data_IF_503753545040
#
_entry.id   IF_503753545040
#
_cell.length_a   1.000
_cell.length_b   1.000
_cell.length_c   1.000
_cell.angle_alpha   90.00
_cell.angle_beta   90.00
_cell.angle_gamma   90.00
#
_symmetry.space_group_name_H-M   'P 1'
#
loop_
_entity.id
_entity.type
_entity.pdbx_description
1 polymer ?
#
# COMPACT_ATOMS: atom_id res chain seq x y z
N UNK A 1 1.11 0.41 14.38
CA UNK A 1 1.50 0.89 13.17
C UNK A 1 1.64 -0.48 12.51
N UNK A 2 0.99 -0.73 11.21
CA UNK A 2 0.46 -2.27 10.46
C UNK A 2 1.36 -2.02 9.28
N UNK A 3 2.29 -0.93 8.59
CA UNK A 3 2.83 -0.96 7.43
C UNK A 3 3.61 -2.21 6.99
N UNK A 4 4.67 -2.55 8.02
CA UNK A 4 5.24 -3.79 7.84
C UNK A 4 4.57 -4.71 7.11
N UNK A 5 3.09 -5.47 8.16
CA UNK A 5 2.53 -6.43 8.17
C UNK A 5 1.71 -6.20 6.70
N UNK A 6 1.33 -5.22 6.12
CA UNK A 6 0.75 -4.68 4.72
C UNK A 6 2.06 -4.71 4.33
N UNK A 7 3.25 -4.44 3.83
CA UNK A 7 3.85 -4.83 3.22
C UNK A 7 4.09 -6.14 2.51
N UNK A 8 4.18 -7.37 3.83
CA UNK A 8 4.63 -8.41 3.55
C UNK A 8 3.44 -9.24 3.14
N UNK A 9 2.18 -8.85 3.42
CA UNK A 9 0.73 -9.28 3.13
C UNK A 9 0.68 -8.71 1.02
N UNK A 10 0.71 -7.35 0.94
CA UNK A 10 0.89 -6.83 -0.18
C UNK A 10 2.25 -7.62 -1.45
N UNK A 11 3.31 -7.68 -0.84
CA UNK A 11 4.57 -8.22 -1.30
C UNK A 11 5.40 -9.47 -1.07
N UNK A 12 5.90 -8.96 -0.32
CA UNK A 12 6.56 -9.93 0.58
C UNK A 12 6.04 -11.57 0.75
N UNK A 13 5.19 -11.97 0.71
CA UNK A 13 4.98 -13.22 1.19
C UNK A 13 5.12 -13.83 -0.47
N UNK A 14 5.02 -13.10 -1.22
CA UNK A 14 5.17 -13.73 -2.81
C UNK A 14 6.76 -13.77 -3.31
N UNK A 15 7.75 -13.93 -2.36
CA UNK A 15 9.44 -13.71 -2.64
C UNK A 15 10.28 -14.97 -1.88
N UNK A 16 10.92 -15.33 -2.39
CA UNK A 16 11.89 -16.14 -1.53
C UNK A 16 13.45 -16.04 -1.60
N UNK A 17 13.46 -14.61 -2.13
CA UNK A 17 15.02 -13.79 -1.91
C UNK A 17 15.15 -12.96 -0.38
N UNK A 18 16.31 -12.67 -0.85
CA UNK A 18 17.27 -11.53 0.34
C UNK A 18 16.52 -12.13 1.59
N UNK A 19 15.98 -11.27 2.61
CA UNK A 19 15.46 -11.60 3.69
C UNK A 19 14.53 -12.18 3.83
N UNK A 20 13.57 -13.08 2.61
CA UNK A 20 12.70 -13.76 2.57
C UNK A 20 13.22 -15.26 2.41
N UNK A 21 14.18 -15.73 1.93
CA UNK A 21 15.11 -16.74 1.88
C UNK A 21 14.42 -18.13 2.32
N UNK A 22 14.50 -18.61 1.25
CA UNK A 22 13.98 -20.03 1.84
C UNK A 22 15.15 -20.47 3.30
N UNK A 23 14.51 -20.96 4.18
CA UNK A 23 15.22 -21.66 5.33
C UNK A 23 16.09 -20.39 6.39
N UNK A 24 15.57 -19.25 5.89
CA UNK A 24 16.13 -18.45 7.19
C UNK A 24 14.93 -18.10 7.81
N UNK A 25 15.10 -17.52 9.09
CA UNK A 25 14.31 -17.35 9.72
C UNK A 25 13.14 -15.50 9.65
N UNK A 26 13.60 -15.04 8.97
CA UNK A 26 13.43 -13.66 8.87
C UNK A 26 11.93 -14.15 7.42
N UNK A 27 12.36 -15.25 6.30
CA UNK A 27 11.52 -15.62 5.84
C UNK A 27 9.94 -16.44 6.51
N UNK A 28 10.65 -16.92 7.47
CA UNK A 28 9.22 -17.02 8.35
C UNK A 28 8.67 -16.30 9.05
N UNK A 29 9.41 -15.00 9.65
CA UNK A 29 8.68 -13.79 9.95
C UNK A 29 8.03 -12.85 9.06
N UNK A 30 8.20 -13.01 7.79
CA UNK A 30 7.48 -12.62 6.58
C UNK A 30 6.14 -13.11 6.51
N UNK A 31 6.04 -14.71 6.90
CA UNK A 31 4.59 -15.48 6.58
C UNK A 31 3.81 -15.17 7.58
N UNK A 32 4.58 -14.68 8.85
CA UNK A 32 3.78 -14.80 10.10
C UNK A 32 3.19 -12.97 10.14
N UNK A 33 3.90 -12.09 9.49
CA UNK A 33 4.09 -10.92 9.44
C UNK A 33 2.49 -10.80 8.53
N UNK A 34 2.23 -11.28 7.50
CA UNK A 34 1.22 -11.40 6.46
C UNK A 34 0.43 -12.10 6.93
N UNK A 35 0.46 -13.21 7.76
CA UNK A 35 -0.73 -13.44 8.47
C UNK A 35 -1.36 -12.74 9.71
N UNK A 36 -0.30 -11.55 10.36
CA UNK A 36 -1.08 -10.79 11.55
C UNK A 36 -1.56 -9.38 10.79
N UNK A 37 -1.54 -9.35 9.32
CA UNK A 37 -2.19 -8.11 8.35
C UNK A 37 -3.34 -8.85 8.43
N UNK A 38 -3.38 -10.12 7.85
CA UNK A 38 -5.16 -10.43 7.79
C UNK A 38 -6.21 -10.76 8.92
N UNK A 39 -5.33 -10.70 10.19
CA UNK A 39 -6.12 -10.53 11.45
C UNK A 39 -6.37 -9.41 11.79
N UNK A 40 -5.38 -8.14 11.06
CA UNK A 40 -5.80 -6.98 11.58
C UNK A 40 -6.97 -6.33 10.68
N UNK A 41 -6.74 -7.06 9.65
CA UNK A 41 -8.30 -6.41 8.30
C UNK A 41 -9.72 -6.86 8.54
N UNK A 42 -9.54 -8.16 9.38
CA UNK A 42 -10.71 -8.51 9.45
C UNK A 42 -11.43 -7.81 11.19
N UNK A 43 -10.47 -7.60 11.84
CA UNK A 43 -10.44 -6.76 13.23
C UNK A 43 -11.03 -5.43 12.38
N UNK A 44 -10.66 -4.58 11.90
CA UNK A 44 -10.70 -3.41 11.09
C UNK A 44 -11.78 -3.11 10.69
N UNK A 45 -12.52 -4.13 10.50
CA UNK A 45 -14.09 -4.27 10.07
C UNK A 45 -14.10 -3.03 8.86
N UNK A 46 -13.34 -3.03 7.91
CA UNK A 46 -13.70 -2.74 6.58
C UNK A 46 -14.86 -2.95 5.71
N UNK A 47 -15.38 -1.79 4.89
CA UNK A 47 -16.64 -2.10 4.06
C UNK A 47 -16.25 -1.20 2.71
N UNK A 48 -16.68 -2.06 2.02
CA UNK A 48 -16.95 -1.34 0.31
C UNK A 48 -17.77 -0.16 -0.02
N UNK A 49 -17.83 0.69 -0.62
CA UNK A 49 -18.26 1.61 -0.67
C UNK A 49 -19.98 1.21 -0.98
N UNK A 50 -20.55 -0.11 -1.11
CA UNK A 50 -21.39 -0.33 -0.86
C UNK A 50 -22.11 -1.08 0.59
N UNK A 51 -21.10 -0.55 1.21
CA UNK A 51 -21.02 -1.75 2.03
C UNK A 51 -21.16 -3.01 3.07
N UNK A 52 -20.81 -3.66 1.90
CA UNK A 52 -20.18 -5.56 2.21
C UNK A 52 -19.09 -5.20 2.52
N UNK A 53 -19.07 -5.87 3.62
CA UNK A 53 -17.87 -6.13 4.72
C UNK A 53 -16.75 -6.72 3.94
N UNK A 54 -15.20 -6.18 4.18
CA UNK A 54 -14.60 -6.99 3.56
C UNK A 54 -13.55 -7.85 4.56
N UNK A 55 -13.09 -8.62 4.30
CA UNK A 55 -12.87 -9.76 5.14
C UNK A 55 -11.16 -10.26 4.04
N UNK A 56 -10.63 -11.25 5.05
CA UNK A 56 -9.45 -12.31 4.25
C UNK A 56 -9.81 -13.43 4.98
N UNK A 57 -9.68 -14.13 4.36
CA UNK A 57 -10.30 -15.44 4.92
C UNK A 57 -8.46 -16.70 4.27
N UNK A 58 -8.04 -17.89 4.26
CA UNK A 58 -6.96 -18.65 4.03
C UNK A 58 -7.45 -19.17 3.28
N UNK A 59 -6.65 -19.10 1.57
CA UNK A 59 -6.50 -20.14 0.77
C UNK A 59 -6.53 -21.40 0.94
N UNK A 60 -6.68 -22.32 -0.10
CA UNK A 60 -6.23 -23.89 0.33
C UNK A 60 -4.94 -24.38 0.84
N UNK A 61 -3.72 -23.28 0.63
CA UNK A 61 -2.15 -23.00 0.80
C UNK A 61 -1.89 -22.72 1.93
N UNK A 62 -2.98 -22.23 2.86
CA UNK A 62 -2.96 -21.80 4.47
C UNK A 62 -2.71 -20.38 4.22
N UNK A 63 -2.50 -19.57 2.90
CA UNK A 63 -2.31 -18.01 3.01
C UNK A 63 -3.19 -17.16 3.20
N UNK A 64 -3.17 -16.31 3.39
CA UNK A 64 -4.47 -15.23 3.67
C UNK A 64 -4.50 -14.44 2.41
N UNK A 65 -4.63 -15.10 1.07
CA UNK A 65 -5.18 -14.47 0.03
C UNK A 65 -6.39 -14.90 -1.01
N UNK A 66 -7.62 -14.94 -0.01
CA UNK A 66 -8.91 -15.24 -0.53
C UNK A 66 -10.00 -14.19 0.43
N UNK A 67 -11.27 -14.55 0.03
CA UNK A 67 -11.97 -13.22 0.74
C UNK A 67 -12.31 -12.07 -0.37
N UNK A 68 -13.44 -11.32 0.54
CA UNK A 68 -13.98 -10.53 -0.15
C UNK A 68 -13.24 -9.05 -0.44
N UNK A 69 -11.77 -9.37 1.07
CA UNK A 69 -10.91 -8.18 0.72
C UNK A 69 -10.07 -7.90 0.09
N UNK A 70 -9.13 -9.62 -0.91
CA UNK A 70 -9.05 -9.84 -1.58
C UNK A 70 -9.15 -9.51 -3.03
N UNK A 71 -10.43 -10.11 -3.15
CA UNK A 71 -11.50 -9.77 -4.21
C UNK A 71 -11.56 -8.33 -4.60
N UNK A 72 -11.41 -7.63 -3.38
CA UNK A 72 -11.67 -5.46 -3.23
C UNK A 72 -10.02 -5.16 -4.14
N UNK A 73 -8.86 -5.68 -3.70
CA UNK A 73 -7.93 -5.76 -4.00
C UNK A 73 -7.34 -5.97 -5.03
N UNK A 74 -8.15 -6.95 -6.06
CA UNK A 74 -7.90 -7.73 -7.36
C UNK A 74 -8.77 -6.65 -8.07
N UNK A 75 -9.50 -5.97 -7.75
CA UNK A 75 -10.41 -5.15 -8.21
C UNK A 75 -9.93 -3.76 -8.34
N UNK A 76 -9.28 -3.09 -7.63
CA UNK A 76 -8.56 -2.11 -7.69
C UNK A 76 -7.33 -2.30 -8.88
N UNK A 77 -6.60 -2.93 -8.46
CA UNK A 77 -5.39 -3.22 -9.61
C UNK A 77 -6.26 -3.52 -11.05
N UNK A 78 -7.01 -4.17 -10.99
CA UNK A 78 -7.89 -3.95 -12.62
C UNK A 78 -8.44 -2.80 -12.42
N UNK A 79 -9.22 -2.30 -11.96
CA UNK A 79 -9.57 -0.80 -11.83
C UNK A 79 -8.30 0.10 -12.84
N UNK A 80 -7.14 0.13 -12.03
CA UNK A 80 -6.39 1.11 -11.85
C UNK A 80 -5.81 0.89 -14.09
N UNK A 81 -5.47 -0.65 -14.45
CA UNK A 81 -5.09 -0.62 -15.80
C UNK A 81 -6.42 -0.55 -16.45
N UNK A 82 -7.48 -0.92 -16.75
CA UNK A 82 -8.60 -0.56 -16.95
C UNK A 82 -8.74 0.77 -17.37
N UNK A 83 -8.72 1.59 -16.11
CA UNK A 83 -8.54 3.01 -16.17
C UNK A 83 -7.77 3.89 -17.50
N UNK A 84 -6.26 3.23 -17.03
CA UNK A 84 -5.29 3.33 -18.31
C UNK A 84 -5.15 3.13 -19.65
N UNK A 85 -5.81 1.83 -19.86
CA UNK A 85 -6.72 1.22 -21.50
C UNK A 85 -7.85 2.15 -21.75
N UNK A 86 -8.61 2.72 -21.42
CA UNK A 86 -9.99 3.87 -21.48
C UNK A 86 -9.62 5.02 -21.58
N UNK A 87 -8.28 5.59 -21.29
CA UNK A 87 -7.88 7.14 -21.31
C UNK A 87 -6.68 7.38 -22.12
N UNK A 88 -6.14 5.99 -22.37
CA UNK A 88 -5.20 6.13 -22.90
C UNK A 88 -5.19 6.22 -24.94
N UNK A 89 -4.23 7.18 -25.37
CA UNK A 89 -4.69 7.47 -26.92
C UNK A 89 -3.24 5.83 -27.39
N UNK A 90 -4.15 5.41 -28.36
CA UNK A 90 -3.36 4.40 -28.60
C UNK A 90 -3.02 5.24 -30.39
N UNK A 91 -1.53 4.68 -30.71
CA UNK A 91 -0.56 4.79 -30.36
C UNK A 91 0.39 5.14 -29.29
N UNK A 92 0.82 4.15 -27.86
CA UNK A 92 1.31 4.32 -26.58
C UNK A 92 2.71 4.69 -27.03
N UNK A 93 3.27 5.58 -26.23
CA UNK A 93 4.93 5.14 -25.90
C UNK A 93 5.12 5.59 -24.37
N UNK A 94 5.85 4.71 -23.23
CA UNK A 94 5.86 5.28 -22.09
C UNK A 94 6.71 6.56 -22.35
N UNK A 95 7.68 7.04 -22.84
CA UNK A 95 8.19 8.13 -22.60
C UNK A 95 7.98 9.57 -23.57
N UNK A 96 7.21 9.35 -24.21
CA UNK A 96 6.72 10.50 -25.15
C UNK A 96 5.03 11.10 -24.36
N UNK A 97 4.00 10.43 -24.03
CA UNK A 97 2.86 10.85 -22.91
C UNK A 97 3.70 12.20 -21.73
N UNK A 98 4.56 13.35 -22.02
CA UNK A 98 4.90 14.00 -21.48
C UNK A 98 3.12 14.55 -20.40
N UNK A 99 3.11 13.47 -20.06
CA UNK A 99 1.85 13.81 -18.59
C UNK A 99 1.83 12.80 -17.78
N UNK A 100 2.55 12.07 -17.88
CA UNK A 100 3.06 10.87 -17.16
C UNK A 100 4.16 10.88 -16.83
N UNK A 101 4.63 11.90 -15.64
CA UNK A 101 5.81 11.85 -14.97
C UNK A 101 6.14 10.45 -14.45
N UNK A 102 6.87 9.53 -14.89
CA UNK A 102 7.28 8.42 -14.44
C UNK A 102 8.41 8.95 -13.51
N UNK A 103 8.25 9.34 -11.97
CA UNK A 103 9.19 9.69 -10.75
C UNK A 103 10.21 9.27 -11.32
N UNK A 104 11.57 9.56 -10.64
CA UNK A 104 12.90 9.25 -10.67
C UNK A 104 12.67 7.79 -10.18
N UNK A 105 12.91 7.32 -10.93
CA UNK A 105 13.80 5.61 -10.54
C UNK A 105 14.18 5.27 -9.50
N UNK A 106 13.63 4.86 -7.93
CA UNK A 106 14.89 5.03 -6.93
C UNK A 106 15.85 4.22 -7.29
N UNK A 107 17.05 4.74 -6.59
CA UNK A 107 18.35 4.60 -6.62
C UNK A 107 18.60 3.00 -6.26
N UNK A 108 18.78 2.15 -6.62
CA UNK A 108 18.29 0.49 -6.18
C UNK A 108 17.50 -0.40 -7.31
N UNK A 109 17.04 -0.19 -8.04
CA UNK A 109 15.81 -0.68 -9.26
C UNK A 109 16.76 -0.44 -10.81
N UNK A 110 18.18 -1.43 -10.48
CA UNK A 110 18.56 -2.26 -11.47
C UNK A 110 17.58 -2.83 -12.58
N UNK A 111 16.84 -2.39 -13.34
CA UNK A 111 16.31 -2.91 -14.32
C UNK A 111 17.40 -3.47 -14.98
N UNK A 112 17.53 -4.82 -14.97
CA UNK A 112 18.23 -6.05 -15.34
C UNK A 112 18.73 -5.58 -16.30
N UNK A 113 19.75 -5.48 -16.79
CA UNK A 113 20.23 -5.17 -18.33
C UNK A 113 20.44 -6.24 -19.30
N UNK A 114 19.65 -7.29 -18.48
CA UNK A 114 19.79 -8.58 -19.16
C UNK A 114 18.25 -9.29 -19.66
N UNK A 115 17.24 -8.34 -19.19
CA UNK A 115 16.12 -8.31 -19.86
C UNK A 115 15.92 -6.78 -20.91
N UNK A 116 16.78 -6.23 -21.87
CA UNK A 116 17.55 -5.55 -22.74
C UNK A 116 17.43 -5.99 -24.01
N UNK A 117 16.11 -6.65 -24.12
CA UNK A 117 15.65 -7.44 -25.67
C UNK A 117 13.97 -6.85 -25.59
N UNK A 118 13.93 -5.77 -26.42
CA UNK A 118 12.45 -5.63 -27.15
C UNK A 118 11.48 -5.29 -25.95
N UNK A 119 11.25 -3.60 -25.56
CA UNK A 119 11.50 -2.87 -26.66
C UNK A 119 11.06 -1.56 -26.41
N UNK A 120 11.86 -0.08 -26.73
CA UNK A 120 11.56 0.93 -26.35
C UNK A 120 10.09 1.40 -27.69
N UNK A 121 9.41 0.53 -27.39
CA UNK A 121 8.23 0.18 -28.61
C UNK A 121 7.11 0.83 -28.77
N UNK A 122 6.83 1.90 -29.36
CA UNK A 122 5.48 2.35 -29.61
C UNK A 122 4.44 0.96 -29.48
N UNK A 123 3.54 1.25 -28.70
CA UNK A 123 2.39 0.11 -28.61
C UNK A 123 1.09 0.70 -29.86
N UNK A 124 1.03 0.06 -30.86
CA UNK A 124 -0.10 0.38 -31.83
C UNK A 124 -1.59 -0.18 -31.27
N UNK A 125 -1.74 -0.61 -30.26
CA UNK A 125 -3.13 -1.35 -29.73
C UNK A 125 -3.27 -1.30 -28.45
N UNK A 126 -4.01 -1.14 -27.62
CA UNK A 126 -4.43 -2.29 -26.22
C UNK A 126 -3.67 -3.27 -26.15
N UNK A 127 -4.01 -4.16 -27.39
CA UNK A 127 -3.66 -5.53 -27.11
C UNK A 127 -1.81 -5.93 -27.34
N UNK A 128 -1.34 -5.05 -28.40
CA UNK A 128 0.23 -5.04 -28.06
C UNK A 128 0.84 -4.31 -26.82
N UNK A 129 0.20 -3.80 -26.07
CA UNK A 129 0.25 -3.35 -24.54
C UNK A 129 0.26 -4.64 -23.83
N UNK A 130 -0.64 -5.07 -23.62
CA UNK A 130 -1.22 -6.26 -22.80
C UNK A 130 -0.11 -7.60 -23.08
N UNK A 131 0.20 -7.39 -24.74
CA UNK A 131 0.79 -9.01 -24.61
C UNK A 131 2.65 -8.29 -24.25
N UNK A 132 2.67 -7.60 -24.06
CA UNK A 132 4.17 -6.94 -23.82
C UNK A 132 4.43 -6.98 -22.36
N UNK A 133 2.73 -6.72 -21.68
CA UNK A 133 2.90 -6.86 -20.11
C UNK A 133 3.00 -8.63 -20.05
N UNK A 134 2.38 -9.34 -19.94
CA UNK A 134 2.30 -11.01 -20.41
C UNK A 134 3.76 -11.41 -20.59
N UNK A 135 4.19 -10.78 -21.53
CA UNK A 135 5.66 -11.50 -22.10
C UNK A 135 5.65 -13.04 -22.28
N UNK A 136 6.33 -13.84 -21.66
CA UNK A 136 5.95 -15.37 -21.69
C UNK A 136 5.07 -16.41 -20.71
N UNK A 137 4.36 -15.42 -19.17
CA UNK A 137 3.73 -15.75 -18.71
C UNK A 137 2.24 -14.95 -18.65
N UNK A 138 1.11 -15.38 -19.49
CA UNK A 138 0.00 -14.91 -19.40
C UNK A 138 -0.50 -14.35 -17.89
N UNK A 139 -0.90 -13.29 -17.30
CA UNK A 139 -1.26 -12.74 -15.96
C UNK A 139 -2.34 -11.65 -15.98
N UNK A 140 -2.50 -11.23 -17.22
CA UNK A 140 -3.59 -10.39 -17.68
C UNK A 140 -4.50 -10.82 -18.90
N UNK A 141 -5.99 -11.27 -18.59
CA UNK A 141 -6.72 -11.46 -20.02
C UNK A 141 -7.32 -10.34 -20.03
N UNK A 142 -7.03 -9.78 -21.45
CA UNK A 142 -7.78 -8.58 -22.19
C UNK A 142 -8.83 -9.07 -22.84
N UNK A 143 -9.91 -7.99 -22.98
CA UNK A 143 -11.07 -8.42 -23.88
C UNK A 143 -11.08 -7.32 -24.87
N UNK A 144 -10.99 -7.38 -25.91
CA UNK A 144 -11.04 -6.60 -27.09
C UNK A 144 -12.26 -5.83 -27.12
N UNK A 145 -13.71 -6.65 -26.56
CA UNK A 145 -14.66 -6.02 -27.32
C UNK A 145 -15.02 -5.18 -26.35
N UNK A 146 -14.89 -4.90 -24.94
CA UNK A 146 -14.69 -4.33 -24.04
C UNK A 146 -14.04 -3.59 -23.86
N UNK A 147 -12.48 -3.38 -24.14
CA UNK A 147 -11.41 -2.50 -23.65
C UNK A 147 -11.15 -3.38 -22.70
N UNK A 148 -11.24 -3.89 -21.59
CA UNK A 148 -10.89 -4.43 -20.18
C UNK A 148 -10.43 -5.26 -19.97
N UNK A 149 -9.84 -5.70 -18.95
CA UNK A 149 -8.26 -6.39 -18.77
C UNK A 149 -8.93 -7.05 -17.30
N UNK A 150 -8.71 -8.08 -17.19
CA UNK A 150 -8.51 -9.08 -15.40
C UNK A 150 -7.26 -9.34 -15.62
N UNK A 151 -6.42 -9.46 -14.17
CA UNK A 151 -5.23 -9.88 -13.68
C UNK A 151 -5.93 -11.45 -13.18
N UNK A 152 -4.64 -12.14 -13.36
CA UNK A 152 -5.14 -13.65 -12.28
C UNK A 152 -4.96 -13.65 -11.12
N UNK A 153 -3.98 -13.16 -10.33
CA UNK A 153 -3.83 -12.65 -8.55
C UNK A 153 -3.17 -11.48 -8.67
N UNK A 154 -3.42 -11.49 -7.94
CA UNK A 154 -2.49 -10.02 -6.93
C UNK A 154 -0.92 -10.52 -6.64
N UNK A 155 -0.14 -11.54 -7.09
CA UNK A 155 1.00 -12.35 -6.89
C UNK A 155 1.09 -12.00 -8.39
N UNK A 156 0.63 -12.62 -9.37
CA UNK A 156 1.07 -11.92 -10.47
C UNK A 156 1.81 -10.59 -10.60
N UNK A 157 0.42 -9.66 -10.43
CA UNK A 157 0.94 -8.19 -10.68
C UNK A 157 1.74 -7.74 -10.18
N UNK A 158 2.25 -8.38 -8.26
CA UNK A 158 3.12 -8.20 -7.58
C UNK A 158 4.91 -8.87 -8.67
N UNK A 159 4.73 -10.00 -8.72
CA UNK A 159 5.65 -10.23 -9.76
C UNK A 159 6.23 -8.93 -10.81
N UNK A 160 5.15 -8.73 -11.32
CA UNK A 160 5.21 -7.93 -13.08
C UNK A 160 5.49 -6.71 -12.90
N UNK A 161 5.09 -6.02 -11.82
CA UNK A 161 4.72 -4.34 -11.70
C UNK A 161 4.81 -3.73 -10.29
N UNK A 162 5.30 -4.80 -9.36
CA UNK A 162 5.69 -4.09 -7.66
C UNK A 162 6.06 -4.91 -6.76
N UNK A 163 7.43 -6.33 -7.24
CA UNK A 163 8.21 -6.31 -6.67
C UNK A 163 8.56 -5.71 -5.07
N UNK A 164 9.20 -6.20 -4.43
CA UNK A 164 9.34 -5.67 -2.61
C UNK A 164 10.75 -5.47 -3.31
N UNK A 165 10.97 -3.95 -2.49
CA UNK A 165 12.50 -3.38 -2.38
C UNK A 165 13.13 -3.19 -1.42
N UNK A 166 12.55 -3.75 -0.21
CA UNK A 166 12.37 -3.45 0.65
C UNK A 166 12.69 -4.72 1.94
N UNK A 167 13.64 -5.21 3.10
CA UNK A 167 13.81 -6.01 3.92
C UNK A 167 12.84 -5.86 4.49
N UNK A 168 12.35 -7.34 5.17
CA UNK A 168 11.32 -7.86 6.61
C UNK A 168 11.42 -6.64 7.72
N UNK A 169 10.68 -6.24 8.06
CA UNK A 169 10.69 -5.23 8.90
C UNK A 169 10.96 -3.79 7.51
N UNK A 170 9.68 -3.38 6.66
CA UNK A 170 10.19 -2.65 5.90
C UNK A 170 10.31 -1.46 6.33
N UNK A 171 9.67 -0.62 7.43
CA UNK A 171 9.41 0.80 8.16
C UNK A 171 9.91 0.45 9.96
N UNK A 172 9.76 -0.73 10.70
CA UNK A 172 9.90 -1.10 11.52
C UNK A 172 10.97 -2.03 11.55
N UNK A 173 12.44 -1.76 10.83
CA UNK A 173 13.38 -2.78 10.42
C UNK A 173 14.18 -3.39 11.98
N UNK A 174 14.52 -4.20 11.60
CA UNK A 174 15.25 -5.03 12.69
C UNK A 174 16.22 -4.52 13.41
N UNK A 175 16.86 -3.50 12.85
CA UNK A 175 18.14 -2.72 12.63
C UNK A 175 17.86 -1.50 14.29
N UNK A 176 17.24 -0.95 13.79
CA UNK A 176 16.87 0.52 13.37
C UNK A 176 17.27 1.44 12.67
N UNK A 177 17.38 1.55 11.75
CA UNK A 177 18.15 1.75 10.54
C UNK A 177 17.42 2.64 9.56
N UNK A 178 16.21 2.65 9.73
CA UNK A 178 15.06 3.23 8.69
C UNK A 178 14.97 4.80 9.48
N UNK A 179 14.54 5.89 8.78
CA UNK A 179 13.82 6.90 8.70
C UNK A 179 12.72 6.91 9.93
N UNK A 180 11.87 5.64 9.93
CA UNK A 180 10.63 5.51 10.69
C UNK A 180 11.29 5.18 11.88
N UNK A 181 12.04 4.62 12.19
CA UNK A 181 13.34 4.24 13.61
C UNK A 181 13.30 5.51 14.34
N UNK A 182 14.24 6.73 13.33
CA UNK A 182 14.47 7.48 13.89
C UNK A 182 13.27 8.63 14.49
N UNK A 183 12.28 9.12 13.45
CA UNK A 183 11.51 9.55 13.78
C UNK A 183 10.45 8.87 15.02
N UNK A 184 10.60 7.86 15.23
CA UNK A 184 9.99 7.24 16.80
C UNK A 184 11.06 7.11 17.90
N UNK A 185 12.25 7.90 17.17
CA UNK A 185 13.30 8.15 18.65
C UNK A 185 12.43 8.81 19.36
N UNK A 186 13.08 9.76 20.81
CA UNK A 186 12.89 10.25 21.92
C UNK A 186 13.83 11.31 22.42
N UNK A 187 14.17 12.31 22.68
CA UNK A 187 15.31 13.01 23.88
C UNK A 187 16.34 12.30 23.75
N UNK A 188 15.91 10.61 24.38
CA UNK A 188 17.63 10.43 25.24
C UNK A 188 17.85 9.27 23.75
N UNK A 189 17.17 8.45 23.21
CA UNK A 189 17.37 7.80 21.86
C UNK A 189 16.81 8.66 20.64
N UNK A 190 17.92 8.31 19.31
CA UNK A 190 18.03 9.08 18.19
C UNK A 190 17.04 7.66 17.07
N UNK A 191 17.10 6.12 17.68
CA UNK A 191 15.83 6.07 17.06
C UNK A 191 15.00 4.60 18.09
N UNK A 192 13.68 4.35 17.81
CA UNK A 192 13.41 2.98 18.70
C UNK A 192 12.57 2.11 17.32
N UNK A 193 12.15 1.34 18.25
CA UNK A 193 11.19 0.39 17.26
C UNK A 193 9.55 1.08 17.68
N UNK A 194 8.61 1.03 17.06
CA UNK A 194 7.33 0.96 16.83
C UNK A 194 6.44 0.25 16.71
N UNK A 195 6.86 -0.61 16.24
CA UNK A 195 5.58 -1.80 15.70
C UNK A 195 5.44 -2.88 16.84
N UNK A 196 3.92 -2.29 17.68
CA UNK A 196 3.75 -3.64 18.91
C UNK A 196 3.23 -4.80 18.17
N UNK A 197 2.73 -4.85 16.92
CA UNK A 197 2.39 -6.00 16.19
C UNK A 197 3.27 -7.12 15.57
N UNK A 198 4.51 -6.62 14.86
CA UNK A 198 5.69 -7.34 14.88
C UNK A 198 6.71 -7.61 16.08
N UNK A 199 6.59 -6.88 17.45
CA UNK A 199 6.76 -7.19 18.27
C UNK A 199 6.23 -8.32 19.51
N UNK A 200 4.93 -8.40 19.16
CA UNK A 200 4.49 -9.93 19.68
C UNK A 200 4.49 -10.52 18.69
N UNK A 201 4.79 -10.79 17.41
CA UNK A 201 5.16 -12.05 16.54
C UNK A 201 6.29 -12.33 16.94
N UNK A 202 7.53 -11.62 16.85
CA UNK A 202 9.09 -12.11 17.66
C UNK A 202 8.41 -12.84 18.41
N UNK A 203 7.55 -12.18 19.82
CA UNK A 203 7.70 -13.04 21.15
C UNK A 203 6.69 -14.16 21.02
N UNK A 204 5.58 -14.36 20.30
CA UNK A 204 5.08 -15.47 20.18
C UNK A 204 5.99 -16.52 19.47
N UNK A 205 6.57 -15.91 18.55
CA UNK A 205 7.17 -17.66 17.31
C UNK A 205 8.18 -17.38 17.54
N UNK A 206 9.33 -16.49 18.76
CA UNK A 206 10.60 -17.36 19.33
C UNK A 206 11.08 -18.75 19.25
N UNK A 207 9.84 -19.92 19.84
CA UNK A 207 10.09 -21.01 19.47
C UNK A 207 10.33 -21.54 18.49
N UNK A 208 9.39 -21.40 17.52
CA UNK A 208 9.82 -21.72 16.24
C UNK A 208 10.86 -21.04 14.98
N UNK A 209 10.96 -19.95 15.66
CA UNK A 209 12.10 -19.27 15.08
C UNK A 209 13.57 -19.69 15.50
N UNK A 210 13.84 -20.37 16.75
CA UNK A 210 15.07 -20.83 17.15
C UNK A 210 15.58 -22.14 16.67
N UNK A 211 14.73 -22.69 15.89
CA UNK A 211 15.23 -23.51 14.81
C UNK A 211 15.67 -23.73 13.79
N UNK A 212 15.73 -22.32 13.55
CA UNK A 212 16.81 -21.72 12.20
C UNK A 212 18.12 -21.10 12.59
N UNK A 213 18.79 -21.46 11.55
CA UNK A 213 20.42 -21.30 12.07
C UNK A 213 20.85 -19.95 12.41
N UNK A 214 20.22 -19.43 11.81
CA UNK A 214 20.50 -17.89 11.55
C UNK A 214 19.66 -17.04 12.36
N UNK A 215 18.43 -17.55 13.56
CA UNK A 215 17.81 -16.83 13.94
C UNK A 215 18.84 -15.59 15.21
N UNK A 216 18.38 -14.52 15.55
CA UNK A 216 18.82 -13.30 16.21
C UNK A 216 17.91 -12.94 17.60
N UNK A 217 17.95 -13.87 18.38
CA UNK A 217 17.24 -13.85 20.03
C UNK A 217 17.06 -12.25 20.22
N UNK A 218 18.16 -11.64 19.98
CA UNK A 218 18.01 -10.30 20.43
C UNK A 218 17.04 -9.23 19.91
N UNK A 219 16.31 -9.47 18.47
CA UNK A 219 15.36 -8.55 18.36
C UNK A 219 14.52 -8.84 18.91
N UNK A 220 13.38 -10.13 19.72
CA UNK A 220 13.05 -9.80 19.92
C UNK A 220 12.90 -8.83 21.36
N UNK A 221 13.90 -9.19 21.89
CA UNK A 221 14.38 -8.27 23.22
C UNK A 221 14.54 -6.81 23.06
N UNK A 222 14.94 -6.29 21.94
CA UNK A 222 15.10 -4.97 21.28
C UNK A 222 13.90 -4.51 21.09
N UNK A 223 13.05 -5.00 20.80
CA UNK A 223 11.65 -4.21 20.51
C UNK A 223 10.86 -4.34 21.59
N UNK A 224 10.57 -5.61 22.92
CA UNK A 224 10.23 -5.65 23.91
C UNK A 224 10.74 -4.38 24.66
N UNK A 225 12.02 -3.59 24.84
CA UNK A 225 12.55 -2.99 25.37
C UNK A 225 11.76 -1.67 25.24
N UNK A 226 11.89 -1.36 23.93
CA UNK A 226 11.92 -0.10 23.08
C UNK A 226 10.34 0.65 23.05
N UNK A 227 9.56 -0.19 23.21
CA UNK A 227 8.37 0.01 23.42
C UNK A 227 7.79 -0.03 24.42
N UNK A 228 8.55 0.07 25.68
CA UNK A 228 8.36 0.60 27.05
C UNK A 228 8.80 1.60 27.24
N UNK A 229 9.99 2.51 26.48
CA UNK A 229 10.09 3.81 26.47
C UNK A 229 9.14 4.52 26.69
N UNK A 230 9.27 5.90 26.90
CA UNK A 230 8.79 6.94 27.39
C UNK A 230 9.59 8.38 26.70
N UNK A 231 8.63 9.48 26.22
CA UNK A 231 9.44 10.30 25.58
C UNK A 231 9.27 11.31 27.35
N UNK A 232 10.29 12.35 27.01
CA UNK A 232 9.95 13.79 28.29
C UNK A 232 8.94 13.98 28.86
N UNK A 233 7.47 13.75 27.83
CA UNK A 233 6.29 14.18 28.47
C UNK A 233 5.71 12.97 29.12
N UNK A 234 5.73 12.06 29.35
CA UNK A 234 5.66 10.46 29.29
C UNK A 234 4.49 9.92 28.42
N UNK A 235 4.94 10.66 27.48
CA UNK A 235 3.64 9.51 26.41
C UNK A 235 4.68 8.50 25.98
N UNK A 236 3.55 7.39 25.97
CA UNK A 236 4.43 6.03 24.91
C UNK A 236 4.74 6.02 23.84
N UNK A 237 4.94 5.25 22.91
CA UNK A 237 5.35 4.80 21.85
C UNK A 237 4.24 4.94 20.91
N UNK A 238 3.21 3.90 21.46
CA UNK A 238 1.92 3.93 21.21
C UNK A 238 0.94 4.67 21.06
N UNK A 239 0.84 6.00 21.84
CA UNK A 239 0.38 6.64 22.01
C UNK A 239 1.02 7.84 20.56
N UNK A 240 2.11 8.38 20.45
CA UNK A 240 2.98 8.89 19.77
C UNK A 240 2.55 8.22 17.85
N UNK A 241 2.41 7.20 17.84
CA UNK A 241 2.50 6.23 16.30
C UNK A 241 0.62 6.46 16.79
N UNK A 242 -0.45 6.28 17.21
CA UNK A 242 -1.78 6.44 17.47
C UNK A 242 -2.01 8.11 16.91
N UNK A 243 -0.97 9.36 17.00
CA UNK A 243 -0.91 10.54 16.70
C UNK A 243 -0.63 10.53 15.58
N UNK A 244 0.16 10.06 14.49
CA UNK A 244 0.40 9.87 13.30
C UNK A 244 -0.12 9.32 12.27
N UNK A 245 -1.17 8.06 13.14
CA UNK A 245 -1.58 7.05 12.05
C UNK A 245 -3.34 7.94 12.08
N UNK A 246 -3.39 8.30 10.53
CA UNK A 246 -4.39 8.74 9.91
C UNK A 246 -5.97 7.45 10.38
N UNK A 247 -5.67 6.45 10.24
CA UNK A 247 -6.89 5.49 10.30
C UNK A 247 -7.21 5.47 12.08
N UNK A 248 -6.66 6.21 12.90
CA UNK A 248 -6.94 6.31 14.75
C UNK A 248 -8.12 6.93 14.99
N UNK A 249 -8.06 7.91 13.65
CA UNK A 249 -9.22 8.90 14.11
C UNK A 249 -10.50 8.74 12.91
N UNK A 250 -10.24 8.11 12.08
CA UNK A 250 -11.25 7.60 10.75
C UNK A 250 -11.84 6.17 11.33
N UNK A 251 -11.62 4.98 11.52
CA UNK A 251 -12.15 3.79 11.92
C UNK A 251 -12.36 3.63 12.88
N UNK A 252 -13.46 2.82 13.52
CA UNK A 252 -14.14 2.69 14.37
C UNK A 252 -13.38 1.34 15.44
N UNK A 253 -12.16 0.96 14.97
CA UNK A 253 -11.63 -0.03 15.33
C UNK A 253 -10.25 0.44 16.84
N UNK A 254 -10.11 1.86 16.25
CA UNK A 254 -9.49 2.45 17.38
C UNK A 254 -9.91 3.40 18.39
N UNK A 255 -9.47 3.99 19.36
CA UNK A 255 -9.82 4.46 20.31
C UNK A 255 -10.27 5.83 20.16
N UNK A 256 -9.65 6.44 18.85
CA UNK A 256 -9.19 7.57 18.36
C UNK A 256 -10.73 8.25 17.59
N UNK A 257 -11.47 7.30 17.24
CA UNK A 257 -12.85 7.38 16.29
C UNK A 257 -13.28 9.02 17.26
N UNK A 258 -13.59 9.94 16.63
CA UNK A 258 -14.56 10.96 16.80
C UNK A 258 -13.85 12.13 17.97
N UNK A 259 -12.23 11.85 17.82
CA UNK A 259 -11.34 12.93 18.56
C UNK A 259 -10.75 13.69 17.27
N UNK A 260 -11.23 13.53 16.51
CA UNK A 260 -10.84 14.57 15.57
C UNK A 260 -12.00 15.08 14.33
N UNK A 261 -12.27 16.14 13.97
CA UNK A 261 -13.66 16.66 12.98
C UNK A 261 -12.37 16.36 11.35
N UNK A 262 -13.08 15.09 10.91
CA UNK A 262 -12.07 15.24 9.50
C UNK A 262 -12.61 16.09 7.95
N UNK A 263 -11.66 16.20 7.51
CA UNK A 263 -11.61 17.15 6.79
C UNK A 263 -13.42 16.46 5.18
N UNK A 264 -13.79 17.50 4.92
CA UNK A 264 -14.94 16.98 3.79
C UNK A 264 -14.93 16.74 2.76
N UNK A 265 -13.24 16.71 2.33
CA UNK A 265 -13.40 16.78 0.56
C UNK A 265 -11.81 15.81 0.51
N UNK A 266 -11.85 14.63 0.12
CA UNK A 266 -10.60 14.13 0.04
C UNK A 266 -9.93 13.66 -1.43
N UNK A 267 -8.47 14.02 -1.43
CA UNK A 267 -8.27 13.64 -3.10
C UNK A 267 -7.09 12.51 -2.71
N UNK A 268 -7.14 11.05 -3.01
CA UNK A 268 -6.09 10.67 -2.78
C UNK A 268 -5.50 9.55 -4.56
N UNK A 269 -4.04 10.11 -4.76
CA UNK A 269 -4.01 9.18 -5.88
C UNK A 269 -2.62 8.49 -5.19
N UNK A 270 -2.60 7.72 -5.40
CA UNK A 270 -1.19 6.90 -5.82
C UNK A 270 -0.45 5.84 -7.19
N UNK A 271 0.96 6.05 -7.10
CA UNK A 271 1.29 5.05 -8.35
C UNK A 271 0.69 3.82 -8.15
N UNK A 272 0.33 2.69 -8.52
CA UNK A 272 0.03 1.74 -8.40
C UNK A 272 1.32 0.29 -8.26
N UNK A 273 2.19 0.91 -8.94
CA UNK A 273 3.76 0.32 -9.13
C UNK A 273 4.93 0.75 -7.99
N UNK A 274 4.76 2.03 -7.10
CA UNK A 274 5.37 2.13 -6.02
C UNK A 274 5.41 1.08 -5.47
N UNK A 275 6.53 1.46 -4.58
CA UNK A 275 6.88 -0.16 -3.69
C UNK A 275 7.47 0.16 -2.33
N UNK A 276 7.53 1.59 -2.19
CA UNK A 276 7.84 2.44 -0.63
C UNK A 276 6.96 2.14 0.30
N UNK A 277 5.59 1.69 -0.20
CA UNK A 277 4.67 0.99 0.35
C UNK A 277 3.65 0.26 -0.12
N UNK A 278 2.53 -0.60 0.51
CA UNK A 278 1.75 -1.32 -0.09
C UNK A 278 0.48 -0.44 -0.41
N UNK A 279 -0.32 -0.41 -1.40
CA UNK A 279 -1.32 -0.23 -1.78
C UNK A 279 -2.55 -0.31 -0.86
N UNK A 280 -2.11 -0.90 -0.13
CA UNK A 280 -3.53 -1.19 0.52
C UNK A 280 -3.73 -0.44 1.88
N UNK A 281 -2.65 0.38 2.11
CA UNK A 281 -2.29 1.52 3.32
C UNK A 281 -3.14 2.45 2.63
N UNK A 282 -3.33 3.24 1.49
CA UNK A 282 -4.23 4.43 0.92
C UNK A 282 -5.44 4.25 0.88
N UNK A 283 -5.54 2.39 0.52
CA UNK A 283 -6.71 2.30 -0.36
C UNK A 283 -8.12 1.70 1.02
N UNK A 284 -7.14 1.28 2.20
CA UNK A 284 -8.05 1.21 3.65
C UNK A 284 -8.63 2.30 4.15
N UNK A 285 -7.50 3.54 4.13
CA UNK A 285 -7.53 4.93 4.21
C UNK A 285 -8.54 5.55 3.70
N UNK A 286 -9.05 5.55 2.54
CA UNK A 286 -9.96 5.76 1.56
C UNK A 286 -11.62 5.02 1.62
N UNK A 287 -11.23 3.73 2.09
CA UNK A 287 -12.42 2.89 2.67
C UNK A 287 -13.18 3.49 3.76
N UNK A 288 -12.29 3.54 5.00
CA UNK A 288 -12.46 4.19 6.55
C UNK A 288 -13.07 5.68 5.87
N UNK A 289 -12.45 6.61 5.41
CA UNK A 289 -13.09 7.94 5.25
C UNK A 289 -14.73 8.13 4.56
N UNK A 290 -14.75 6.94 3.71
CA UNK A 290 -16.28 6.51 2.67
C UNK A 290 -17.39 6.42 4.00
N UNK A 291 -16.68 5.68 4.99
CA UNK A 291 -17.83 5.41 6.25
C UNK A 291 -18.23 6.73 6.74
N UNK A 292 -17.21 7.72 7.14
CA UNK A 292 -17.71 9.00 7.80
C UNK A 292 -18.59 9.60 7.31
N UNK A 293 -19.82 9.99 8.10
CA UNK A 293 -20.96 10.69 7.26
C UNK A 293 -20.51 12.42 7.23
N UNK A 294 -19.58 12.69 7.66
CA UNK A 294 -19.46 14.64 7.50
C UNK A 294 -18.55 14.76 6.52
N UNK A 295 -17.54 13.19 5.75
CA UNK A 295 -17.08 12.86 4.55
C UNK A 295 -18.01 13.04 3.56
N UNK A 296 -17.93 14.28 2.92
CA UNK A 296 -18.64 14.56 1.40
C UNK A 296 -18.34 13.87 0.38
N UNK A 297 -17.03 13.75 0.05
CA UNK A 297 -16.10 13.45 -1.49
C UNK A 297 -14.94 12.61 -0.67
N UNK A 298 -14.97 11.27 -1.36
CA UNK A 298 -13.32 10.72 -1.85
C UNK A 298 -13.00 10.32 -3.31
N UNK A 299 -12.13 11.15 -3.80
CA UNK A 299 -11.41 10.49 -4.76
C UNK A 299 -10.36 9.77 -4.46
N UNK A 300 -10.84 8.69 -4.89
CA UNK A 300 -9.26 7.72 -4.38
C UNK A 300 -8.65 7.33 -5.98
N UNK A 301 -7.62 7.38 -6.52
CA UNK A 301 -7.14 6.81 -7.62
C UNK A 301 -5.96 5.76 -7.48
N UNK A 302 -5.70 4.79 -7.52
CA UNK A 302 -4.53 3.80 -8.16
C UNK A 302 -4.26 3.74 -9.60
N UNK A 303 -2.93 4.69 -9.26
CA UNK A 303 -2.52 5.18 -11.21
C UNK A 303 -1.74 3.93 -11.88
N UNK A 304 -1.70 3.39 -12.86
CA UNK A 304 -1.19 2.21 -13.28
C UNK A 304 0.08 3.33 -14.18
N UNK A 305 0.86 1.69 -14.12
CA UNK A 305 2.29 2.76 -14.54
C UNK A 305 3.20 3.74 -14.37
N UNK A 306 2.49 3.71 -12.93
CA UNK A 306 3.10 4.98 -11.78
C UNK A 306 3.81 4.31 -11.00
N UNK A 307 5.31 5.13 -10.60
CA UNK A 307 5.98 4.25 -9.11
C UNK A 307 5.81 6.07 -8.21
N UNK A 308 6.48 6.07 -6.76
CA UNK A 308 6.53 6.93 -6.19
C UNK A 308 6.81 8.48 -6.85
N UNK A 309 5.55 8.93 -6.93
CA UNK A 309 5.30 10.38 -7.87
C UNK A 309 3.90 10.84 -7.57
N UNK A 310 3.65 12.27 -7.31
CA UNK A 310 2.43 12.94 -7.90
C UNK A 310 1.63 12.31 -8.85
N UNK A 311 0.92 11.35 -8.37
CA UNK A 311 0.32 10.43 -8.87
C UNK A 311 -0.74 10.95 -10.06
N UNK A 312 -1.05 10.80 -10.85
CA UNK A 312 -2.48 11.14 -11.87
C UNK A 312 -2.46 10.78 -13.23
N UNK A 313 -4.04 10.46 -13.33
CA UNK A 313 -4.28 9.42 -14.51
C UNK A 313 -3.99 10.07 -16.30
N UNK A 314 -3.98 11.34 -15.98
CA UNK A 314 -3.80 12.38 -17.28
C UNK A 314 -3.74 13.97 -16.27
N UNK A 315 -2.84 14.07 -17.19
CA UNK A 315 -2.36 15.93 -17.43
C UNK A 315 -1.43 15.95 -16.48
N UNK A 316 -1.52 17.31 -16.08
CA UNK A 316 -0.86 17.79 -14.56
C UNK A 316 -1.48 17.64 -13.53
N UNK A 317 -0.61 17.29 -12.38
CA UNK A 317 -0.95 16.47 -10.77
C UNK A 317 -0.99 17.86 -10.57
N UNK A 318 -0.21 18.97 -10.43
CA UNK A 318 -0.82 20.28 -9.52
C UNK A 318 -1.54 21.18 -10.50
N UNK A 319 -2.15 20.78 -11.88
CA UNK A 319 -2.96 21.88 -12.35
C UNK A 319 -4.44 21.48 -11.59
N UNK A 320 -4.72 19.43 -11.94
CA UNK A 320 -5.43 19.00 -11.55
C UNK A 320 -6.30 19.15 -10.23
N UNK A 321 -5.12 19.27 -9.82
CA UNK A 321 -5.30 19.94 -7.65
C UNK A 321 -6.00 21.22 -7.57
N UNK A 322 -5.09 21.86 -8.45
CA UNK A 322 -5.60 23.56 -8.30
C UNK A 322 -7.45 23.01 -8.76
N UNK A 323 -7.39 22.32 -9.92
CA UNK A 323 -9.11 22.74 -10.27
C UNK A 323 -9.87 22.07 -9.92
N UNK A 324 -9.34 20.75 -8.66
CA UNK A 324 -10.09 20.05 -7.84
C UNK A 324 -10.53 21.00 -6.64
N UNK A 325 -9.74 22.01 -6.24
CA UNK A 325 -9.55 22.69 -5.07
C UNK A 325 -10.82 23.84 -5.50
N UNK A 326 -10.84 24.39 -6.86
CA UNK A 326 -11.72 24.89 -7.10
C UNK A 326 -12.80 24.93 -7.29
N UNK A 327 -13.14 23.72 -7.29
CA UNK A 327 -14.16 22.64 -7.58
C UNK A 327 -15.15 22.70 -5.92
N UNK A 328 -14.20 22.54 -5.23
CA UNK A 328 -14.54 22.03 -3.71
C UNK A 328 -15.01 23.57 -3.44
N UNK A 329 -14.02 24.50 -3.43
CA UNK A 329 -14.66 25.89 -2.79
C UNK A 329 -15.83 26.26 -3.40
N UNK A 330 -16.13 25.85 -4.76
CA UNK A 330 -17.33 26.60 -5.55
C UNK A 330 -18.48 25.75 -4.91
N UNK A 331 -18.54 24.61 -4.92
CA UNK A 331 -19.52 23.65 -3.74
C UNK A 331 -19.98 24.44 -2.33
N UNK A 332 -19.33 25.01 -2.00
CA UNK A 332 -18.99 25.80 -0.98
C UNK A 332 -20.34 27.09 -0.88
N UNK A 333 -19.72 27.75 -2.25
CA UNK A 333 -20.07 29.07 -2.28
C UNK A 333 -22.12 28.60 -2.40
N UNK A 334 -22.43 27.68 -3.13
CA UNK A 334 -24.13 27.51 -3.97
C UNK A 334 -24.81 27.02 -2.35
N UNK A 335 -24.27 26.80 -1.16
CA UNK A 335 -24.65 26.63 0.34
C UNK A 335 -25.03 28.32 0.91
N UNK A 336 -24.53 29.38 0.78
CA UNK A 336 -24.61 30.76 1.32
C UNK A 336 -25.45 31.33 0.51
N UNK A 337 -25.94 31.39 -1.01
CA UNK A 337 -26.53 31.57 -1.52
C UNK A 337 -28.12 31.07 -1.29
N UNK A 338 -28.66 29.68 -0.57
CA UNK A 338 -30.30 29.91 -0.07
C UNK A 338 -30.50 30.25 0.83
N UNK A 339 -30.11 31.21 1.79
CA UNK A 339 -30.06 31.71 3.27
C UNK A 339 -30.30 33.12 3.09
N UNK A 340 -30.38 33.67 1.85
CA UNK A 340 -30.78 34.89 1.98
C UNK A 340 -31.94 35.31 0.72
N UNK A 341 -33.06 34.62 0.55
CA UNK A 341 -34.68 35.03 0.05
C UNK A 341 -35.35 34.23 0.63
#
# INVERSE_FOLDING_TARGET
>A
DTADEAYEWTMGQYTTDGTRGTGTWTGALSDDLASSYAKYINDLGLRSHNGRPLSLEKSEDGIYTSGSYYDYMLQIVEDSLNNFLNETSFPYSPNSDGSRDAGPVPDGVSLSSDVAGSSSGTFRTPQEYIDSLNGDEEWIIYNSSTNTAEITSIEAFVKHCKSPTKDVGAFDDLGRDQAENELFGTDEYDSLHFDSIMANVLKENADKYSEFSDYDSSKATSYANDLKKLDKFNNTIENRSNMYNPMYYVSPYYDGIGSSDPAKYWRINAGIEQTDTSFTVETNFALALMQISDVESVEFNEVWGQGHTQAERKGSASANFINWVNECMSDESNFFLDDFF
#
